data_IF_829400753145
#
_entry.id   IF_829400753145
#
_cell.length_a   1.000
_cell.length_b   1.000
_cell.length_c   1.000
_cell.angle_alpha   90.00
_cell.angle_beta   90.00
_cell.angle_gamma   90.00
#
_symmetry.space_group_name_H-M   'P 1'
#
loop_
_entity.id
_entity.type
_entity.pdbx_description
1 polymer ?
#
# COMPACT_ATOMS: atom_id res chain seq x y z
N UNK A 1 15.84 -1.48 -5.24
CA UNK A 1 15.89 -2.67 -4.80
C UNK A 1 14.80 -2.47 -4.08
N UNK A 2 13.68 -2.52 -2.83
CA UNK A 2 14.03 -2.66 -1.42
C UNK A 2 14.97 -3.43 -0.58
N UNK A 3 15.61 -2.93 0.20
CA UNK A 3 16.90 -3.39 1.15
C UNK A 3 15.91 -3.81 2.56
N UNK A 4 14.67 -3.94 2.98
CA UNK A 4 14.20 -4.42 3.82
C UNK A 4 13.28 -5.48 3.06
N UNK A 5 13.07 -6.40 3.88
CA UNK A 5 11.89 -7.79 4.40
C UNK A 5 11.01 -7.45 4.20
N UNK A 6 9.60 -7.97 4.52
CA UNK A 6 8.28 -7.27 3.94
C UNK A 6 8.29 -7.08 5.32
N UNK A 7 8.37 -7.98 6.49
CA UNK A 7 8.40 -8.22 8.40
C UNK A 7 9.21 -7.23 8.54
N UNK A 8 10.59 -6.86 8.11
CA UNK A 8 10.96 -5.21 8.77
C UNK A 8 10.45 -3.95 7.86
N UNK A 9 9.88 -4.16 7.32
CA UNK A 9 8.89 -3.03 6.92
C UNK A 9 8.00 -2.75 7.49
N UNK A 10 6.81 -3.99 7.88
CA UNK A 10 5.77 -3.87 8.29
C UNK A 10 6.46 -3.66 10.05
N UNK A 11 7.10 -3.94 10.38
CA UNK A 11 7.61 -3.82 11.83
C UNK A 11 8.21 -1.77 12.22
N UNK A 12 8.86 -1.74 11.36
CA UNK A 12 8.95 -0.50 11.04
C UNK A 12 7.73 0.64 10.64
N UNK A 13 6.97 0.40 10.05
CA UNK A 13 5.21 0.71 9.95
C UNK A 13 4.44 1.17 10.96
N UNK A 14 4.65 0.15 11.43
CA UNK A 14 3.95 -0.02 12.69
C UNK A 14 4.09 0.20 14.23
N UNK A 15 5.13 1.02 13.98
CA UNK A 15 6.16 1.89 14.97
C UNK A 15 6.06 3.27 15.48
N UNK A 16 5.03 3.89 14.47
CA UNK A 16 5.15 5.48 14.85
C UNK A 16 3.86 5.93 13.38
N UNK A 17 4.25 7.30 13.55
CA UNK A 17 3.32 7.96 12.58
C UNK A 17 3.30 7.17 10.78
N UNK A 18 2.23 7.55 10.25
CA UNK A 18 2.37 7.34 9.01
C UNK A 18 2.08 8.43 8.23
N UNK A 19 2.32 8.69 7.03
CA UNK A 19 2.47 9.87 6.51
C UNK A 19 1.54 9.52 5.27
N UNK A 20 0.73 10.29 4.67
CA UNK A 20 0.32 10.15 3.27
C UNK A 20 0.33 11.20 2.28
N UNK A 21 1.80 11.52 1.17
CA UNK A 21 2.31 12.90 0.72
C UNK A 21 1.28 12.85 0.04
N UNK A 22 0.75 13.94 -0.32
CA UNK A 22 -0.06 14.49 -1.53
C UNK A 22 0.82 14.42 -2.90
N UNK A 23 -0.07 14.18 -4.09
CA UNK A 23 0.89 14.54 -5.17
C UNK A 23 0.28 15.90 -6.26
N UNK A 24 1.34 16.71 -6.27
CA UNK A 24 0.61 17.86 -6.82
C UNK A 24 0.88 18.20 -8.69
N UNK A 25 -0.17 18.86 -9.23
CA UNK A 25 0.05 18.73 -10.76
C UNK A 25 0.52 20.41 -10.85
N UNK A 26 1.00 20.39 -12.32
CA UNK A 26 0.68 21.46 -12.61
C UNK A 26 -0.51 21.67 -13.29
N UNK A 27 -0.79 23.17 -14.09
CA UNK A 27 -2.06 23.55 -14.71
C UNK A 27 -2.13 22.58 -15.36
N UNK A 28 -0.83 22.08 -16.37
CA UNK A 28 -1.10 21.15 -17.68
C UNK A 28 -1.64 19.84 -17.16
N UNK A 29 -2.15 19.10 -15.73
CA UNK A 29 -2.52 18.33 -14.97
C UNK A 29 -1.26 16.90 -14.82
N UNK A 30 0.15 18.17 -15.52
CA UNK A 30 1.34 16.76 -15.27
C UNK A 30 1.66 17.16 -13.65
N UNK A 31 2.30 15.80 -13.70
CA UNK A 31 3.02 15.87 -12.21
C UNK A 31 4.04 16.86 -11.87
N UNK A 32 4.08 17.69 -11.03
CA UNK A 32 4.55 18.56 -10.36
C UNK A 32 5.96 17.79 -9.75
N UNK A 33 6.77 17.52 -10.75
CA UNK A 33 7.61 16.66 -9.42
C UNK A 33 9.07 17.29 -8.66
N UNK A 34 9.26 18.60 -9.54
CA UNK A 34 9.66 19.63 -8.32
C UNK A 34 8.94 19.53 -6.82
N UNK A 35 7.77 20.22 -6.85
CA UNK A 35 6.76 20.40 -5.84
C UNK A 35 6.90 19.36 -4.76
N UNK A 36 6.85 17.83 -5.59
CA UNK A 36 6.79 16.74 -4.69
C UNK A 36 8.20 16.67 -4.03
N UNK A 37 9.04 16.30 -4.84
CA UNK A 37 10.49 16.50 -3.80
C UNK A 37 10.79 17.48 -2.73
N UNK A 38 9.85 18.56 -3.14
CA UNK A 38 10.50 19.24 -1.86
C UNK A 38 9.65 19.11 -0.46
N UNK A 39 8.50 18.63 -0.94
CA UNK A 39 7.61 18.04 0.17
C UNK A 39 7.93 16.80 0.53
N UNK A 40 7.93 15.79 0.11
CA UNK A 40 8.85 14.44 0.67
C UNK A 40 9.72 15.10 1.67
N UNK A 41 11.31 15.75 1.25
CA UNK A 41 12.03 16.19 1.95
C UNK A 41 11.35 16.64 2.96
N UNK A 42 11.09 17.85 3.16
CA UNK A 42 9.86 18.36 4.29
C UNK A 42 9.66 17.01 5.58
N UNK A 43 8.68 16.23 4.84
CA UNK A 43 8.16 15.14 5.92
C UNK A 43 9.33 14.56 6.51
N UNK A 44 10.59 14.39 5.64
CA UNK A 44 11.53 13.19 6.07
C UNK A 44 12.03 14.28 7.15
N UNK A 45 11.92 15.48 7.35
CA UNK A 45 12.49 15.98 8.44
C UNK A 45 11.24 15.75 9.89
N UNK A 46 10.11 15.16 10.26
CA UNK A 46 9.77 14.58 11.14
C UNK A 46 9.55 13.25 11.15
N UNK A 47 9.41 12.86 12.59
CA UNK A 47 9.33 11.60 13.08
C UNK A 47 8.13 10.54 12.46
N UNK A 48 8.47 10.04 10.90
CA UNK A 48 7.29 9.59 10.52
C UNK A 48 8.39 8.09 10.49
N UNK A 49 7.34 6.80 10.84
CA UNK A 49 7.71 5.86 10.34
C UNK A 49 7.90 4.98 8.90
N UNK A 50 6.80 5.56 8.23
CA UNK A 50 6.65 5.85 6.73
C UNK A 50 5.91 6.59 6.27
N UNK A 51 5.65 6.40 4.76
CA UNK A 51 5.50 7.17 3.71
C UNK A 51 5.04 6.82 2.69
N UNK A 52 3.20 6.83 2.10
CA UNK A 52 2.49 6.33 1.39
C UNK A 52 2.47 6.63 0.30
N UNK A 53 3.61 7.05 -0.65
CA UNK A 53 3.50 7.47 -1.92
C UNK A 53 2.31 6.95 -3.18
N UNK A 54 1.19 7.75 -3.69
CA UNK A 54 0.35 7.81 -4.87
C UNK A 54 -0.64 6.42 -3.59
N UNK A 55 -0.93 7.10 -2.57
CA UNK A 55 -2.34 6.38 -1.86
C UNK A 55 -3.50 7.25 -1.97
N UNK A 56 -4.57 6.67 -1.50
CA UNK A 56 -5.59 7.82 -1.37
C UNK A 56 -6.02 8.87 -1.23
N UNK A 57 -5.10 9.80 -0.50
CA UNK A 57 -4.51 11.02 -0.28
C UNK A 57 -3.68 11.45 -1.41
N UNK A 58 -2.79 10.96 -2.08
CA UNK A 58 -1.76 10.80 -3.11
C UNK A 58 -2.29 11.13 -4.22
N UNK A 59 -4.14 10.92 -4.49
CA UNK A 59 -4.33 11.35 -5.68
C UNK A 59 -4.40 9.38 -6.46
N UNK A 60 -3.95 8.56 -6.03
CA UNK A 60 -4.15 7.20 -6.56
C UNK A 60 -5.00 6.97 -7.76
N UNK A 61 -6.30 7.78 -7.74
CA UNK A 61 -7.34 7.15 -8.63
C UNK A 61 -7.33 8.13 -9.44
N UNK A 62 -6.78 9.41 -9.39
CA UNK A 62 -6.32 10.18 -10.42
C UNK A 62 -5.07 10.64 -11.41
N UNK A 63 -4.26 9.13 -10.96
CA UNK A 63 -3.04 8.78 -11.92
C UNK A 63 -3.13 8.03 -12.68
N UNK A 64 -2.72 7.89 -14.27
CA UNK A 64 -2.36 6.42 -14.80
C UNK A 64 -1.49 5.59 -14.36
N UNK A 65 -2.13 4.07 -14.32
CA UNK A 65 -0.92 2.89 -14.14
C UNK A 65 0.46 3.32 -14.27
N UNK A 66 0.84 4.16 -15.23
CA UNK A 66 2.05 4.52 -15.55
C UNK A 66 2.79 5.46 -14.61
N UNK A 67 2.08 6.65 -14.13
CA UNK A 67 2.55 7.39 -13.63
C UNK A 67 2.42 7.10 -11.91
N UNK A 68 2.34 6.28 -11.72
CA UNK A 68 2.16 5.66 -10.63
C UNK A 68 3.67 4.84 -9.81
N UNK A 69 4.26 4.41 -10.93
CA UNK A 69 5.60 3.81 -10.59
C UNK A 69 6.76 5.25 -10.80
N UNK A 70 6.24 6.40 -11.56
CA UNK A 70 7.09 7.51 -11.56
C UNK A 70 7.11 8.62 -10.29
N UNK A 71 6.26 8.61 -9.88
CA UNK A 71 5.71 9.37 -8.31
C UNK A 71 6.45 8.69 -7.54
N UNK A 72 6.47 7.40 -7.67
CA UNK A 72 6.53 6.47 -6.17
C UNK A 72 8.50 6.22 -6.63
N UNK A 73 8.90 6.27 -7.68
CA UNK A 73 10.17 6.70 -7.89
C UNK A 73 11.40 7.78 -7.20
N UNK A 74 10.03 8.44 -7.87
CA UNK A 74 10.77 10.33 -7.30
C UNK A 74 10.67 10.44 -5.65
N UNK A 75 9.60 9.25 -5.08
CA UNK A 75 9.44 9.65 -3.26
C UNK A 75 10.52 8.67 -2.86
N UNK A 76 11.14 7.53 -3.65
CA UNK A 76 11.93 6.70 -3.29
C UNK A 76 13.23 7.54 -3.23
N UNK A 77 13.68 8.42 -4.43
CA UNK A 77 14.67 8.65 -4.99
C UNK A 77 15.00 9.90 -3.53
N UNK A 78 14.47 10.60 -2.95
CA UNK A 78 14.17 11.33 -2.25
C UNK A 78 14.35 11.63 -1.08
N UNK A 79 13.56 10.24 -0.28
CA UNK A 79 13.37 9.96 0.92
C UNK A 79 14.75 9.39 1.23
N UNK A 80 15.61 8.77 0.18
CA UNK A 80 16.89 8.40 0.39
C UNK A 80 17.54 7.30 1.71
N UNK A 81 16.22 6.86 1.81
CA UNK A 81 16.27 5.11 2.71
C UNK A 81 16.02 5.31 4.50
N UNK A 82 15.91 7.39 4.16
CA UNK A 82 15.22 7.73 5.82
C UNK A 82 14.09 7.02 6.35
N UNK A 83 13.24 6.88 5.33
CA UNK A 83 11.96 6.08 5.96
C UNK A 83 11.51 5.22 4.73
N UNK A 84 10.96 3.96 5.21
CA UNK A 84 10.29 3.09 4.29
C UNK A 84 9.43 3.66 3.18
N UNK A 85 9.19 3.34 2.13
CA UNK A 85 8.29 4.05 1.18
C UNK A 85 7.65 3.08 0.67
N UNK A 86 5.83 3.40 0.79
CA UNK A 86 4.99 2.34 0.38
C UNK A 86 3.95 3.11 -1.00
N UNK A 87 3.99 1.82 -1.65
CA UNK A 87 3.42 2.73 -2.83
C UNK A 87 2.09 2.20 -3.24
N UNK A 88 0.61 3.10 -2.90
CA UNK A 88 -1.00 2.34 -3.88
C UNK A 88 -0.57 1.70 -4.78
N UNK A 89 -1.68 0.92 -4.67
CA UNK A 89 -1.69 -0.38 -5.82
C UNK A 89 -3.63 -0.50 -5.80
N UNK A 90 -3.92 -0.70 -7.19
CA UNK A 90 -5.47 -1.21 -6.68
C UNK A 90 -5.93 -0.93 -8.20
N UNK A 91 -7.73 -1.12 -8.51
CA UNK A 91 -8.42 -1.41 -9.62
C UNK A 91 -8.63 -2.48 -9.83
N UNK A 92 -8.65 -3.46 -11.14
CA UNK A 92 -9.06 -4.56 -11.18
C UNK A 92 -7.65 -5.07 -11.23
N UNK A 93 -7.60 -6.40 -10.86
CA UNK A 93 -6.70 -7.72 -10.47
C UNK A 93 -5.40 -7.27 -11.81
N UNK A 94 -5.48 -7.01 -12.89
CA UNK A 94 -4.20 -7.01 -14.05
C UNK A 94 -3.92 -5.30 -13.70
N UNK A 95 -4.69 -4.59 -13.76
CA UNK A 95 -4.07 -3.32 -13.81
C UNK A 95 -3.13 -3.02 -11.91
N UNK A 96 -3.71 -3.76 -11.16
CA UNK A 96 -3.13 -3.46 -9.98
C UNK A 96 -2.08 -4.52 -9.85
N UNK A 97 -1.78 -5.62 -10.47
CA UNK A 97 -0.39 -6.15 -10.55
C UNK A 97 0.58 -5.59 -11.10
N UNK A 98 -0.10 -5.00 -12.68
CA UNK A 98 1.17 -3.98 -13.08
C UNK A 98 1.82 -2.90 -12.54
N UNK A 99 0.98 -2.00 -12.03
CA UNK A 99 1.13 -1.09 -10.94
C UNK A 99 2.11 -1.93 -9.54
N UNK A 100 2.13 -2.93 -9.23
CA UNK A 100 2.64 -3.75 -8.13
C UNK A 100 3.87 -4.17 -8.61
N UNK A 101 4.21 -4.28 -9.72
CA UNK A 101 5.59 -4.61 -10.25
C UNK A 101 6.39 -3.30 -10.74
N UNK A 102 5.31 -2.47 -11.11
CA UNK A 102 6.03 -1.58 -11.49
C UNK A 102 6.82 -0.65 -10.22
N UNK A 103 5.77 -0.29 -8.76
CA UNK A 103 6.04 0.51 -7.84
C UNK A 103 7.61 -0.37 -7.19
N UNK A 104 7.52 -1.80 -7.28
CA UNK A 104 8.97 -2.50 -6.68
C UNK A 104 10.02 -2.68 -7.72
N UNK A 105 9.84 -2.24 -9.05
CA UNK A 105 11.09 -1.89 -9.51
C UNK A 105 11.44 -0.51 -9.60
N UNK A 106 10.30 0.56 -8.84
CA UNK A 106 10.91 1.86 -8.51
C UNK A 106 11.45 2.18 -6.90
N UNK A 107 11.67 0.77 -6.51
CA UNK A 107 12.59 0.51 -4.99
C UNK A 107 11.31 1.07 -4.05
N UNK A 108 10.20 0.38 -4.12
CA UNK A 108 9.06 0.70 -2.82
C UNK A 108 9.62 -0.21 -1.99
N UNK A 109 9.45 0.13 -0.91
CA UNK A 109 9.64 -0.62 0.28
C UNK A 109 8.17 -2.19 0.45
N UNK A 110 7.28 -1.45 0.14
CA UNK A 110 5.55 -1.81 0.82
C UNK A 110 4.81 -1.48 -0.36
N UNK A 111 3.38 -2.31 -0.33
CA UNK A 111 2.43 -1.65 -0.74
C UNK A 111 1.00 -1.78 0.26
N UNK A 112 0.51 -0.66 -0.59
CA UNK A 112 -0.82 -0.50 -0.14
C UNK A 112 -1.91 -0.77 -1.41
N UNK A 113 -2.46 -1.99 -0.41
CA UNK A 113 -3.20 -2.79 -1.78
C UNK A 113 -5.13 -1.63 -1.67
N UNK A 114 -5.33 -1.03 -2.19
CA UNK A 114 -6.48 -0.28 -2.49
C UNK A 114 -7.93 -1.36 -2.98
N UNK A 115 -9.37 -0.82 -2.89
CA UNK A 115 -10.16 -1.51 -3.10
C UNK A 115 -10.28 -1.80 -4.64
N UNK A 116 -10.86 -2.89 -4.97
CA UNK A 116 -11.24 -2.84 -6.53
C UNK A 116 -12.20 -1.55 -6.95
N UNK A 117 -12.37 -0.87 -8.03
CA UNK A 117 -13.18 -0.02 -8.27
C UNK A 117 -14.41 -0.55 -8.56
N UNK A 118 -15.48 -0.41 -7.65
CA UNK A 118 -17.16 -0.35 -8.18
C UNK A 118 -17.23 -2.13 -7.95
N UNK A 119 -16.35 -2.67 -7.74
CA UNK A 119 -16.65 -4.62 -7.51
C UNK A 119 -16.99 -5.06 -6.87
N UNK A 120 -17.69 -5.26 -6.61
CA UNK A 120 -18.70 -6.04 -5.43
C UNK A 120 -17.78 -7.69 -5.83
N UNK A 121 -17.61 -8.77 -4.77
CA UNK A 121 -17.22 -9.59 -4.82
C UNK A 121 -17.20 -10.79 -3.83
N UNK A 122 -17.79 -12.31 -3.85
CA UNK A 122 -17.40 -12.83 -2.37
C UNK A 122 -16.12 -12.91 -2.31
N UNK A 123 -15.70 -13.62 -1.17
CA UNK A 123 -14.74 -13.97 -0.32
C UNK A 123 -13.59 -14.78 -0.83
N UNK A 124 -14.00 -15.38 -1.81
CA UNK A 124 -12.92 -16.19 -2.57
C UNK A 124 -12.37 -15.43 -4.03
N UNK A 125 -13.63 -14.66 -4.55
CA UNK A 125 -12.98 -13.69 -5.73
C UNK A 125 -11.98 -12.41 -4.80
N UNK A 126 -12.38 -12.13 -3.82
CA UNK A 126 -11.21 -11.17 -2.84
C UNK A 126 -10.24 -11.78 -2.61
N UNK A 127 -10.27 -12.97 -2.21
CA UNK A 127 -9.06 -13.50 -2.44
C UNK A 127 -8.41 -14.02 -3.37
N UNK A 128 -8.75 -14.68 -4.25
CA UNK A 128 -8.24 -14.32 -5.90
C UNK A 128 -7.37 -13.01 -6.28
N UNK A 129 -8.11 -12.33 -5.97
CA UNK A 129 -7.37 -10.96 -6.40
C UNK A 129 -6.27 -10.33 -5.46
N UNK A 130 -6.24 -10.37 -4.30
CA UNK A 130 -5.11 -9.80 -3.48
C UNK A 130 -3.93 -11.17 -3.22
N UNK A 131 -4.64 -12.47 -3.96
CA UNK A 131 -3.01 -13.54 -3.93
C UNK A 131 -2.71 -13.30 -4.71
N UNK A 132 -3.62 -12.86 -6.48
CA UNK A 132 -2.69 -12.84 -7.35
C UNK A 132 -1.85 -11.49 -7.31
N UNK A 133 -2.03 -10.40 -6.65
CA UNK A 133 -1.14 -9.22 -6.09
C UNK A 133 0.34 -9.51 -5.13
N UNK A 134 -0.23 -10.39 -4.43
CA UNK A 134 1.16 -10.51 -3.33
C UNK A 134 2.21 -12.04 -4.05
N UNK A 135 1.20 -12.29 -4.80
CA UNK A 135 2.50 -13.43 -5.78
C UNK A 135 3.10 -12.38 -6.97
N UNK A 136 2.78 -11.37 -7.22
CA UNK A 136 3.46 -10.34 -8.40
C UNK A 136 4.55 -10.07 -8.05
N UNK A 137 5.09 -9.96 -6.76
CA UNK A 137 5.44 -8.90 -6.16
C UNK A 137 6.50 -9.36 -4.90
N UNK A 138 7.57 -9.56 -4.40
CA UNK A 138 8.49 -10.00 -3.28
C UNK A 138 8.49 -9.13 -2.47
N UNK A 139 7.99 -7.32 -2.38
CA UNK A 139 7.79 -6.38 -0.81
C UNK A 139 6.66 -6.73 -0.61
N UNK A 140 6.54 -6.25 1.17
CA UNK A 140 5.30 -6.57 1.52
C UNK A 140 4.07 -5.61 0.89
N UNK A 141 2.84 -6.55 1.51
CA UNK A 141 1.38 -5.93 1.26
C UNK A 141 0.80 -5.55 2.22
N UNK A 142 -0.19 -4.47 2.24
CA UNK A 142 -0.95 -3.93 3.12
C UNK A 142 -2.29 -4.63 2.29
N UNK A 143 -3.37 -5.16 2.80
CA UNK A 143 -4.63 -4.86 2.26
C UNK A 143 -5.42 -3.46 3.00
N UNK A 144 -6.44 -2.79 2.55
CA UNK A 144 -6.76 -1.94 2.78
C UNK A 144 -8.51 -2.35 3.08
N UNK A 145 -8.61 -2.64 4.34
CA UNK A 145 -10.05 -3.49 4.14
C UNK A 145 -11.17 -2.13 4.30
N UNK A 146 -11.97 -1.68 2.96
CA UNK A 146 -12.76 -0.81 3.13
C UNK A 146 -13.72 -1.14 1.84
N UNK A 147 -14.72 -0.54 1.97
CA UNK A 147 -15.76 -0.41 1.00
C UNK A 147 -16.30 -1.97 0.69
N UNK A 148 -16.33 -2.08 -0.93
CA UNK A 148 -16.37 -2.85 -1.24
C UNK A 148 -15.15 -4.52 -1.08
N UNK A 149 -13.96 -4.49 -0.52
CA UNK A 149 -13.04 -4.88 -0.21
C UNK A 149 -13.24 -5.76 1.01
N UNK A 150 -14.09 -5.82 1.73
CA UNK A 150 -14.09 -6.14 3.54
C UNK A 150 -13.71 -7.87 3.31
N UNK A 151 -12.23 -8.07 3.68
CA UNK A 151 -12.05 -9.65 4.14
C UNK A 151 -12.51 -9.81 5.45
N UNK A 152 -13.22 -10.82 5.50
CA UNK A 152 -13.61 -11.68 6.79
C UNK A 152 -12.15 -12.09 7.43
N UNK A 153 -12.20 -12.51 8.68
CA UNK A 153 -11.03 -13.32 9.44
C UNK A 153 -10.56 -14.54 8.42
N UNK A 154 -11.46 -15.73 8.62
CA UNK A 154 -11.38 -16.74 7.95
C UNK A 154 -10.70 -16.56 6.43
N UNK A 155 -11.42 -15.94 5.84
CA UNK A 155 -10.53 -15.35 4.23
C UNK A 155 -9.36 -15.14 4.18
N UNK A 156 -9.04 -13.83 5.49
CA UNK A 156 -7.68 -13.48 6.07
C UNK A 156 -7.13 -14.26 6.02
N UNK A 157 -7.08 -15.25 7.31
CA UNK A 157 -6.15 -16.29 7.97
C UNK A 157 -5.87 -17.00 6.63
N UNK A 158 -6.63 -17.84 5.56
CA UNK A 158 -5.96 -18.39 4.65
C UNK A 158 -4.89 -17.77 3.64
N UNK A 159 -5.48 -16.68 3.23
CA UNK A 159 -4.45 -15.53 2.54
C UNK A 159 -3.11 -15.51 3.26
N UNK A 160 -3.15 -15.25 4.61
CA UNK A 160 -1.36 -15.08 5.06
C UNK A 160 -0.78 -16.69 5.22
N UNK A 161 -1.65 -17.36 5.17
CA UNK A 161 -0.98 -19.07 4.79
C UNK A 161 -0.49 -19.23 3.57
N UNK A 162 -0.86 -18.52 2.53
CA UNK A 162 -0.88 -18.61 1.15
C UNK A 162 0.53 -17.22 0.39
N UNK A 163 0.38 -16.27 1.13
CA UNK A 163 1.32 -15.28 0.99
C UNK A 163 1.83 -14.55 2.16
N UNK A 164 3.18 -14.82 2.69
CA UNK A 164 3.83 -14.87 3.42
C UNK A 164 4.27 -13.31 3.30
N UNK A 165 4.18 -12.46 1.89
CA UNK A 165 4.02 -11.35 2.00
C UNK A 165 3.25 -9.93 2.44
N UNK A 166 2.32 -10.75 2.63
CA UNK A 166 0.90 -10.22 3.06
C UNK A 166 1.29 -10.17 4.44
N UNK A 167 1.65 -8.77 4.88
CA UNK A 167 2.25 -8.41 6.11
C UNK A 167 1.31 -7.42 7.09
N UNK A 168 0.52 -7.24 6.16
CA UNK A 168 -0.40 -5.51 7.15
C UNK A 168 -1.93 -5.57 6.58
N UNK A 169 -2.77 -5.10 7.59
CA UNK A 169 -4.07 -4.99 7.68
C UNK A 169 -4.69 -3.58 7.93
N UNK A 170 -5.03 -3.03 6.93
CA UNK A 170 -5.70 -1.41 7.46
C UNK A 170 -6.78 -1.49 7.42
N UNK A 171 -7.86 -1.16 8.59
CA UNK A 171 -8.79 -0.60 8.75
C UNK A 171 -9.66 0.66 7.94
N UNK A 172 -10.34 0.63 7.28
CA UNK A 172 -11.57 1.77 6.84
C UNK A 172 -12.68 1.87 6.94
N UNK A 173 -12.82 0.92 8.18
CA UNK A 173 -14.67 1.10 8.07
C UNK A 173 -14.64 1.52 9.46
N UNK A 174 -14.29 0.96 10.61
CA UNK A 174 -14.19 1.35 12.17
C UNK A 174 -15.05 0.39 12.63
N UNK A 175 -15.49 -0.75 12.00
CA UNK A 175 -16.05 -2.07 12.65
C UNK A 175 -14.99 -2.55 13.35
N UNK A 176 -15.68 -2.20 15.06
CA UNK A 176 -14.95 -2.84 15.94
C UNK A 176 -15.23 -4.03 16.52
N UNK A 177 -15.92 -4.86 15.95
CA UNK A 177 -16.77 -6.21 15.98
C UNK A 177 -15.74 -6.85 15.38
N UNK A 178 -15.63 -6.49 13.94
CA UNK A 178 -14.80 -7.07 13.11
C UNK A 178 -13.49 -6.95 13.51
N UNK A 179 -12.98 -5.73 13.64
CA UNK A 179 -11.69 -5.54 13.82
C UNK A 179 -10.91 -6.84 15.17
N UNK A 180 -11.82 -6.96 16.27
CA UNK A 180 -11.59 -7.52 17.17
C UNK A 180 -11.88 -9.58 16.89
N UNK A 181 -12.62 -9.66 16.05
CA UNK A 181 -12.27 -10.91 15.41
C UNK A 181 -11.17 -11.21 14.90
N UNK A 182 -10.92 -10.00 14.31
CA UNK A 182 -9.41 -9.96 12.98
C UNK A 182 -8.15 -10.33 13.90
N UNK A 183 -8.35 -9.39 14.88
CA UNK A 183 -7.30 -9.33 15.81
C UNK A 183 -6.95 -10.51 16.44
N UNK A 184 -8.19 -11.06 17.29
CA UNK A 184 -8.20 -12.28 18.40
C UNK A 184 -8.04 -13.80 17.04
N UNK A 185 -8.13 -13.47 15.74
CA UNK A 185 -7.61 -14.69 14.65
C UNK A 185 -6.15 -14.60 14.15
N UNK A 186 -5.63 -13.27 13.95
CA UNK A 186 -4.44 -12.80 13.37
C UNK A 186 -3.64 -12.80 14.47
N UNK A 187 -3.23 -12.13 15.39
CA UNK A 187 -2.57 -11.72 16.66
C UNK A 187 -1.39 -10.82 15.75
N UNK A 188 -0.24 -11.35 16.37
CA UNK A 188 0.89 -10.60 15.93
C UNK A 188 1.72 -11.13 14.28
N UNK A 189 0.71 -11.64 13.40
CA UNK A 189 0.99 -11.55 12.63
C UNK A 189 0.98 -10.68 11.40
N UNK A 190 0.31 -9.69 11.21
CA UNK A 190 -0.24 -8.64 10.92
C UNK A 190 0.19 -7.45 11.64
N UNK A 191 0.77 -6.15 11.03
CA UNK A 191 0.17 -5.32 11.38
C UNK A 191 -0.78 -4.51 11.19
N UNK A 192 -1.66 -3.80 11.87
CA UNK A 192 -2.94 -3.13 11.87
C UNK A 192 -2.58 -1.65 11.95
#
# INVERSE_FOLDING_TARGET
MSKMTPQEMAAKIGSGLLSFPVTPFKADYSFDEATYRANMDWLCGYEVAGLFAAGGTGEFFSLTPAEVPEVVRVAVDETRGRVPVLAGTGYGTAIAREIAVGAEKAGADGLLLLPPYLTHAEQDGLAAHVEAVCKSVKIGVIVYNRDNAILQPDTLARLCERCPNLVGYKDGIGDIELMTRVYSKMGDRLTY
#
